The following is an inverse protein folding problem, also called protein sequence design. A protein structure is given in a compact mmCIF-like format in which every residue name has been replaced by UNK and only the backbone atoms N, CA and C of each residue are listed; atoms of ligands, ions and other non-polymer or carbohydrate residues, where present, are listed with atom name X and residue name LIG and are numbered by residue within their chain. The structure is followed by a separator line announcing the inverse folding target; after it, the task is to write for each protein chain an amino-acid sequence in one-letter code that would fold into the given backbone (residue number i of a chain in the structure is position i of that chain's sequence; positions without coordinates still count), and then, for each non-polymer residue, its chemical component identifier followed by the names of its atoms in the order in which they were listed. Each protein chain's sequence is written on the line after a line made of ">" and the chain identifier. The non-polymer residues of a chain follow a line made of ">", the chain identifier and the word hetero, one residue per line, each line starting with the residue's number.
data_IF_532670091774
#
_entry.id   IF_532670091774
#
_cell.length_a   1.000
_cell.length_b   1.000
_cell.length_c   1.000
_cell.angle_alpha   90.00
_cell.angle_beta   90.00
_cell.angle_gamma   90.00
#
_symmetry.space_group_name_H-M   'P 1'
#
loop_
_entity.id
_entity.type
_entity.pdbx_description
1 polymer ?
#
# COMPACT_ATOMS: atom_id res chain seq x y z
N UNK A 1 -17.43 59.77 42.10
CA UNK A 1 -18.50 60.90 41.20
C UNK A 1 -18.11 60.68 39.96
N UNK A 2 -18.80 60.52 38.85
CA UNK A 2 -19.31 60.98 37.31
C UNK A 2 -18.22 61.60 36.88
N UNK A 3 -17.58 61.45 35.51
CA UNK A 3 -18.12 61.58 34.21
C UNK A 3 -17.71 61.30 33.60
N UNK A 4 -18.06 60.59 32.26
CA UNK A 4 -17.89 59.75 30.79
C UNK A 4 -17.39 60.74 29.79
N UNK A 5 -16.90 59.72 28.85
CA UNK A 5 -17.13 60.77 27.17
C UNK A 5 -17.59 59.58 26.23
N UNK A 6 -18.58 60.49 25.08
CA UNK A 6 -19.04 59.49 24.51
C UNK A 6 -19.05 58.95 23.33
N UNK A 7 -19.56 57.99 22.72
CA UNK A 7 -19.21 56.80 21.84
C UNK A 7 -19.66 57.12 20.09
N UNK A 8 -19.14 56.35 18.98
CA UNK A 8 -19.87 56.42 17.96
C UNK A 8 -17.99 56.88 17.19
N UNK A 9 -17.81 55.88 15.92
CA UNK A 9 -18.84 55.40 15.06
C UNK A 9 -17.86 54.12 14.25
N UNK A 10 -19.01 53.76 13.10
CA UNK A 10 -18.52 52.23 12.83
C UNK A 10 -17.26 52.94 11.13
N UNK A 11 -17.29 51.91 10.97
CA UNK A 11 -15.96 51.96 9.93
C UNK A 11 -16.55 50.97 8.49
N UNK A 12 -17.26 51.61 7.33
CA UNK A 12 -17.73 50.70 6.21
C UNK A 12 -16.88 50.59 4.95
N UNK A 13 -16.67 48.92 5.41
CA UNK A 13 -16.02 48.06 4.29
C UNK A 13 -16.82 48.35 3.12
N UNK A 14 -16.18 49.02 2.06
CA UNK A 14 -16.71 49.74 0.95
C UNK A 14 -15.67 49.70 -0.35
N UNK A 15 -14.85 49.41 -1.15
CA UNK A 15 -13.72 50.08 -1.70
C UNK A 15 -12.22 50.29 -1.34
N UNK A 16 -11.61 49.15 -1.84
CA UNK A 16 -10.52 48.94 -1.96
C UNK A 16 -10.41 47.86 -3.47
N UNK A 17 -9.97 49.23 -4.59
CA UNK A 17 -9.55 48.45 -5.78
C UNK A 17 -8.49 48.39 -6.44
N UNK A 18 -7.64 47.18 -6.44
CA UNK A 18 -6.56 46.84 -7.18
C UNK A 18 -5.79 48.29 -7.94
N UNK A 19 -4.21 47.94 -8.45
CA UNK A 19 -3.73 47.64 -9.33
C UNK A 19 -2.01 48.39 -8.00
N UNK A 20 -0.86 48.63 -8.51
CA UNK A 20 -0.31 46.97 -9.28
C UNK A 20 1.19 47.49 -8.81
N UNK A 21 1.97 45.99 -8.80
CA UNK A 21 3.23 46.14 -9.38
C UNK A 21 4.54 46.22 -8.34
N UNK A 22 5.25 44.70 -8.00
CA UNK A 22 6.80 44.80 -7.61
C UNK A 22 6.96 44.30 -6.25
N UNK A 23 6.76 43.05 -5.83
CA UNK A 23 7.62 42.63 -4.78
C UNK A 23 7.51 41.53 -4.00
N UNK A 24 8.28 40.36 -4.91
CA UNK A 24 8.89 39.17 -4.50
C UNK A 24 7.74 37.75 -3.79
N UNK A 25 6.47 37.72 -4.21
CA UNK A 25 6.68 35.92 -3.43
C UNK A 25 7.14 34.60 -4.50
N UNK A 26 8.63 34.47 -3.35
CA UNK A 26 9.19 33.16 -3.67
C UNK A 26 8.39 32.18 -3.14
N UNK A 27 7.30 31.57 -4.06
CA UNK A 27 6.84 30.09 -4.16
C UNK A 27 7.60 29.49 -5.05
N UNK A 28 8.52 29.06 -3.82
CA UNK A 28 9.06 27.80 -4.10
C UNK A 28 8.56 26.78 -5.00
N UNK A 29 8.37 26.26 -6.43
CA UNK A 29 7.64 25.59 -6.92
C UNK A 29 8.36 24.10 -6.87
N UNK A 30 7.54 23.50 -5.56
CA UNK A 30 8.34 21.82 -5.55
C UNK A 30 7.79 21.69 -6.74
N UNK A 31 8.86 20.74 -7.41
CA UNK A 31 9.11 19.85 -8.30
C UNK A 31 8.56 18.79 -7.99
N UNK A 32 6.78 18.62 -8.14
CA UNK A 32 6.35 17.59 -7.95
C UNK A 32 6.71 16.23 -9.00
N UNK A 33 7.63 15.71 -8.50
CA UNK A 33 7.63 14.54 -9.81
C UNK A 33 6.75 14.49 -10.31
N UNK A 34 6.48 14.97 -11.95
CA UNK A 34 4.98 14.49 -12.57
C UNK A 34 4.83 12.86 -12.85
N UNK A 35 3.82 12.90 -12.10
CA UNK A 35 2.98 11.24 -11.89
C UNK A 35 3.70 10.63 -13.26
N UNK A 36 4.35 9.92 -13.53
CA UNK A 36 4.87 8.72 -14.38
C UNK A 36 2.91 8.04 -15.13
N UNK A 37 2.64 8.43 -15.73
CA UNK A 37 0.99 8.96 -16.18
C UNK A 37 0.06 7.45 -16.29
N UNK A 38 0.18 7.04 -14.77
CA UNK A 38 -0.65 5.63 -14.15
C UNK A 38 -0.50 5.12 -12.54
N UNK A 39 0.60 5.72 -12.10
CA UNK A 39 1.32 5.27 -10.89
C UNK A 39 0.91 6.77 -10.20
N UNK A 40 -0.27 6.08 -8.71
CA UNK A 40 -0.64 7.30 -7.51
C UNK A 40 0.78 7.79 -6.84
N UNK A 41 0.63 9.19 -5.58
CA UNK A 41 2.05 9.55 -5.04
C UNK A 41 2.18 8.52 -4.33
N UNK A 42 1.81 7.06 -4.14
CA UNK A 42 2.07 5.88 -2.95
C UNK A 42 2.28 5.04 -3.88
N UNK A 43 2.75 5.32 -4.89
CA UNK A 43 3.72 4.08 -6.06
C UNK A 43 2.27 2.94 -6.82
N UNK A 44 1.10 3.21 -6.29
CA UNK A 44 0.17 2.49 -6.99
C UNK A 44 -0.47 2.42 -8.65
N UNK A 45 -0.27 2.05 -9.15
CA UNK A 45 -1.14 1.58 -10.79
C UNK A 45 -1.96 0.66 -10.50
N UNK A 46 -3.28 1.28 -10.24
CA UNK A 46 -4.30 0.19 -10.41
C UNK A 46 -4.94 -0.40 -11.42
N UNK A 47 -4.99 0.49 -12.45
CA UNK A 47 -5.18 0.06 -13.82
C UNK A 47 -4.20 -0.94 -14.36
N UNK A 48 -2.67 -0.80 -14.27
CA UNK A 48 -2.03 -1.78 -14.38
C UNK A 48 -1.92 -3.39 -13.69
N UNK A 49 -3.08 -3.02 -12.08
CA UNK A 49 -2.32 -3.94 -11.05
C UNK A 49 -1.42 -4.17 -10.36
N UNK A 50 -0.53 -2.93 -10.39
CA UNK A 50 0.82 -2.85 -10.32
C UNK A 50 1.27 -1.86 -8.49
N UNK A 51 1.89 -2.43 -8.30
CA UNK A 51 2.44 -1.14 -6.96
C UNK A 51 4.20 -1.39 -6.96
N UNK A 52 4.52 -0.48 -6.60
CA UNK A 52 6.13 0.17 -6.72
C UNK A 52 6.49 1.15 -5.51
N UNK A 53 7.08 0.88 -4.33
CA UNK A 53 7.41 1.75 -3.32
C UNK A 53 7.68 0.86 -2.27
N UNK A 54 7.40 1.12 -0.96
CA UNK A 54 8.02 1.14 0.10
C UNK A 54 6.93 0.03 1.18
N UNK A 55 6.78 -0.89 2.28
CA UNK A 55 6.24 -0.88 3.01
C UNK A 55 4.93 0.46 3.70
N UNK A 56 5.81 1.47 3.91
CA UNK A 56 4.93 2.62 4.46
C UNK A 56 3.94 3.20 3.29
N UNK A 57 4.39 3.68 2.14
CA UNK A 57 3.64 4.31 1.25
C UNK A 57 2.36 3.03 1.04
N UNK A 58 2.50 1.56 0.44
CA UNK A 58 1.98 0.32 0.27
C UNK A 58 0.31 1.18 1.95
N UNK A 59 0.77 1.00 2.76
CA UNK A 59 0.10 1.10 4.09
C UNK A 59 -0.98 2.64 3.58
N UNK A 60 -0.51 4.10 3.40
CA UNK A 60 -1.03 4.72 2.88
C UNK A 60 -1.87 4.32 1.99
N UNK A 61 -1.04 4.16 0.69
CA UNK A 61 -2.22 4.27 -0.02
C UNK A 61 -3.35 3.17 -0.08
N UNK A 62 -3.21 2.20 0.62
CA UNK A 62 -3.77 1.14 0.88
C UNK A 62 -5.31 1.63 1.85
N UNK A 63 -4.67 1.69 2.80
CA UNK A 63 -5.47 1.79 3.72
C UNK A 63 -5.81 3.31 4.20
N UNK A 64 -5.13 4.33 3.47
CA UNK A 64 -5.52 5.79 3.94
C UNK A 64 -4.65 6.30 5.53
N UNK A 65 -3.94 5.22 5.70
CA UNK A 65 -3.03 5.69 6.98
C UNK A 65 -2.07 6.96 7.08
N UNK A 66 -2.11 7.00 8.08
CA UNK A 66 -0.47 8.59 8.23
C UNK A 66 0.79 7.36 8.56
N UNK A 67 1.34 8.39 7.93
CA UNK A 67 2.67 7.76 8.02
C UNK A 67 3.43 6.97 9.37
N UNK A 68 2.72 7.31 10.56
CA UNK A 68 3.14 7.03 11.97
C UNK A 68 2.22 5.46 12.14
N UNK A 69 0.99 5.88 11.36
CA UNK A 69 0.53 4.14 11.59
C UNK A 69 1.05 3.47 10.88
N UNK A 70 1.04 3.68 9.80
CA UNK A 70 2.10 2.76 8.62
C UNK A 70 3.53 2.21 9.05
N UNK A 71 4.22 2.82 9.63
CA UNK A 71 5.31 2.61 10.71
C UNK A 71 4.84 1.47 11.30
N UNK A 72 4.14 2.21 12.48
CA UNK A 72 3.77 1.18 13.58
C UNK A 72 3.60 -0.23 13.16
N UNK A 73 2.94 -0.44 12.39
CA UNK A 73 2.23 -1.87 11.33
C UNK A 73 3.45 -2.19 10.84
N UNK A 74 4.35 -1.79 9.62
CA UNK A 74 5.43 -1.83 9.14
C UNK A 74 7.03 -2.46 9.70
N UNK A 75 6.92 -1.63 10.88
CA UNK A 75 8.17 -1.69 11.85
C UNK A 75 9.69 -1.48 11.13
N UNK A 76 10.21 -2.92 11.33
CA UNK A 76 11.97 -2.81 10.69
C UNK A 76 11.53 -2.35 8.97
N UNK A 77 10.35 -3.30 8.67
CA UNK A 77 10.55 -3.05 7.00
C UNK A 77 9.47 -1.94 6.55
N UNK A 78 9.46 -1.03 7.25
CA UNK A 78 9.14 0.63 6.50
C UNK A 78 9.40 0.91 5.42
N UNK A 79 10.99 0.86 5.27
CA UNK A 79 12.05 1.60 3.91
C UNK A 79 12.21 0.13 2.98
N UNK A 80 11.96 -1.39 3.52
CA UNK A 80 11.88 -2.06 2.46
C UNK A 80 11.26 -1.93 0.78
N UNK A 81 11.89 -1.46 -0.05
CA UNK A 81 10.98 -1.70 -1.38
C UNK A 81 10.27 -3.08 -1.65
N UNK A 82 9.09 -2.49 -2.38
CA UNK A 82 7.95 -3.86 -2.13
C UNK A 82 7.60 -3.80 -3.58
N UNK A 83 7.49 -4.23 -4.51
CA UNK A 83 6.86 -4.63 -5.54
C UNK A 83 5.98 -5.45 -5.64
N UNK A 84 4.49 -4.97 -6.11
CA UNK A 84 3.51 -5.76 -5.52
C UNK A 84 2.78 -6.15 -7.72
N UNK A 85 1.84 -7.14 -7.97
CA UNK A 85 1.34 -7.35 -8.81
C UNK A 85 0.18 -8.79 -8.27
N UNK A 86 -0.66 -7.99 -8.67
CA UNK A 86 -2.64 -8.79 -8.59
C UNK A 86 -3.15 -8.96 -9.94
N UNK A 87 -4.16 -9.64 -9.94
CA UNK A 87 -5.36 -9.88 -10.98
C UNK A 87 -6.25 -8.93 -10.66
N UNK A 88 -7.15 -9.03 -11.39
CA UNK A 88 -8.79 -8.25 -11.29
C UNK A 88 -9.75 -8.66 -9.93
N UNK A 89 -9.34 -10.07 -9.90
CA UNK A 89 -10.16 -10.82 -8.85
C UNK A 89 -9.69 -10.19 -7.74
N UNK A 90 -8.65 -10.00 -7.61
CA UNK A 90 -8.10 -9.44 -6.17
C UNK A 90 -8.82 -7.61 -5.75
N UNK A 91 -8.74 -7.31 -7.22
CA UNK A 91 -9.50 -5.76 -7.18
C UNK A 91 -11.29 -6.10 -6.34
N UNK A 92 -11.79 -7.40 -7.11
CA UNK A 92 -13.37 -7.88 -6.87
C UNK A 92 -12.67 -8.14 -5.31
N UNK A 93 -12.58 -9.29 -5.13
CA UNK A 93 -12.23 -9.26 -3.71
C UNK A 93 -12.41 -8.30 -2.20
N UNK A 94 -11.10 -7.32 -2.66
CA UNK A 94 -10.89 -5.95 -2.14
C UNK A 94 -12.28 -5.70 -2.35
N UNK A 95 -13.31 -5.22 -2.97
CA UNK A 95 -14.16 -4.36 -2.95
C UNK A 95 -15.78 -4.45 -2.62
N UNK A 96 -15.68 -6.31 -2.28
CA UNK A 96 -16.92 -6.63 -1.53
C UNK A 96 -16.39 -7.28 -0.67
N UNK A 97 -14.95 -6.97 0.00
CA UNK A 97 -14.92 -7.68 1.50
C UNK A 97 -14.86 -9.02 1.55
N UNK A 98 -14.03 -9.83 0.35
CA UNK A 98 -14.39 -11.20 0.49
C UNK A 98 -15.18 -11.83 0.63
N UNK A 99 -16.86 -11.35 0.71
CA UNK A 99 -17.45 -11.89 0.85
C UNK A 99 -18.57 -13.04 0.11
N UNK A 100 -18.33 -13.00 -1.06
CA UNK A 100 -18.77 -13.40 -2.66
C UNK A 100 -18.27 -14.28 -3.43
N UNK A 101 -17.24 -15.41 -2.48
CA UNK A 101 -16.56 -16.55 -3.26
C UNK A 101 -16.70 -17.23 -4.12
N UNK A 102 -16.34 -18.29 -4.91
CA UNK A 102 -15.52 -18.58 -4.85
C UNK A 102 -14.40 -17.00 -5.78
N UNK A 103 -13.05 -16.75 -5.55
CA UNK A 103 -12.18 -15.97 -6.43
C UNK A 103 -11.25 -16.66 -6.66
N UNK A 104 -10.97 -16.27 -8.53
CA UNK A 104 -9.37 -16.38 -8.72
C UNK A 104 -8.60 -15.53 -8.50
N UNK A 105 -8.34 -15.18 -7.08
CA UNK A 105 -7.53 -13.88 -6.69
C UNK A 105 -5.94 -14.28 -6.26
N UNK A 106 -5.02 -13.65 -7.30
CA UNK A 106 -4.03 -13.64 -6.10
C UNK A 106 -2.70 -12.77 -6.69
N UNK A 107 -2.30 -12.72 -5.40
CA UNK A 107 -1.16 -11.75 -5.56
C UNK A 107 0.38 -11.91 -5.22
N UNK A 108 1.72 -11.49 -5.98
CA UNK A 108 2.96 -11.36 -5.88
C UNK A 108 3.42 -10.61 -5.08
N UNK A 109 3.92 -10.44 -4.30
CA UNK A 109 4.89 -9.87 -3.49
C UNK A 109 6.49 -10.08 -3.72
N UNK A 110 7.60 -8.84 -4.01
CA UNK A 110 8.92 -8.97 -4.11
C UNK A 110 9.58 -7.45 -2.96
N UNK A 111 9.80 -8.39 -2.09
CA UNK A 111 10.17 -7.72 -0.86
C UNK A 111 11.55 -7.21 -0.53
N UNK A 112 12.48 -6.32 -0.72
CA UNK A 112 14.07 -5.91 -0.84
C UNK A 112 14.22 -4.76 -0.12
N UNK A 113 14.98 -5.21 1.62
CA UNK A 113 15.23 -3.88 2.44
C UNK A 113 16.50 -4.30 2.28
N UNK A 114 17.53 -4.83 1.51
CA UNK A 114 18.37 -4.86 1.20
C UNK A 114 19.65 -3.43 1.15
N UNK A 115 18.74 -2.45 0.28
CA UNK A 115 19.11 -1.02 0.10
C UNK A 115 18.56 0.04 1.56
N UNK A 116 18.78 0.43 2.72
CA UNK A 116 18.17 1.17 3.38
C UNK A 116 16.98 0.69 3.64
N UNK A 117 16.98 -0.50 4.47
CA UNK A 117 15.55 -1.31 4.97
C UNK A 117 15.86 -2.15 6.14
N UNK A 118 15.16 -3.54 6.01
CA UNK A 118 15.13 -4.50 6.86
C UNK A 118 16.54 -5.32 6.88
N UNK A 119 17.34 -5.40 5.88
CA UNK A 119 17.77 -6.05 5.68
C UNK A 119 17.87 -7.61 4.67
N UNK A 120 16.34 -7.79 4.47
CA UNK A 120 15.88 -8.94 4.21
C UNK A 120 15.34 -8.89 3.18
N UNK A 121 15.10 -10.33 2.35
CA UNK A 121 14.22 -10.02 0.76
C UNK A 121 13.51 -10.89 1.21
N UNK A 122 12.57 -10.69 0.35
CA UNK A 122 11.10 -11.94 0.29
C UNK A 122 10.45 -12.15 -1.07
N UNK A 123 10.31 -13.12 -1.77
CA UNK A 123 9.28 -13.19 -2.67
C UNK A 123 8.30 -14.28 -1.96
N UNK A 124 7.05 -13.16 -2.59
CA UNK A 124 5.57 -14.39 -1.80
C UNK A 124 4.89 -14.69 -3.31
N UNK A 125 3.75 -15.69 -2.89
CA UNK A 125 2.82 -15.86 -4.01
C UNK A 125 1.90 -16.50 -3.09
N UNK A 126 0.95 -15.53 -3.52
CA UNK A 126 -0.74 -15.50 -2.39
C UNK A 126 -1.69 -15.60 -3.23
N UNK A 127 -2.68 -16.65 -2.94
CA UNK A 127 -3.85 -16.85 -3.66
C UNK A 127 -5.41 -17.42 -2.72
N UNK A 128 -6.33 -16.68 -3.07
CA UNK A 128 -7.31 -16.98 -2.59
C UNK A 128 -7.77 -18.31 -2.77
N UNK A 129 -8.08 -19.46 -1.44
CA UNK A 129 -7.79 -20.44 -1.55
C UNK A 129 -9.65 -20.94 -0.43
N UNK A 130 -10.47 -21.69 -1.78
CA UNK A 130 -11.69 -22.12 -0.96
C UNK A 130 -11.77 -23.01 0.49
N UNK A 131 -10.11 -24.36 0.59
CA UNK A 131 -10.07 -24.78 1.86
C UNK A 131 -10.26 -23.93 3.08
N UNK A 132 -8.78 -22.65 2.76
CA UNK A 132 -8.67 -21.31 3.81
C UNK A 132 -9.87 -21.08 4.20
N UNK A 133 -10.79 -20.62 3.15
CA UNK A 133 -12.25 -19.59 3.47
C UNK A 133 -12.84 -20.46 4.44
N UNK A 134 -13.22 -21.82 4.43
CA UNK A 134 -14.23 -22.72 5.19
C UNK A 134 -13.63 -23.48 5.65
N UNK A 135 -12.34 -24.11 5.79
CA UNK A 135 -11.77 -24.91 6.84
C UNK A 135 -10.39 -24.33 7.71
N UNK A 136 -10.06 -23.45 7.28
CA UNK A 136 -8.70 -22.65 7.59
C UNK A 136 -7.40 -23.95 7.19
N UNK A 137 -7.82 -25.03 6.01
CA UNK A 137 -6.80 -25.72 5.79
C UNK A 137 -6.89 -25.71 4.33
N UNK A 138 -5.85 -25.55 3.44
CA UNK A 138 -5.41 -25.15 1.69
C UNK A 138 -6.51 -26.80 1.68
N UNK A 139 -6.99 -26.51 -0.11
CA UNK A 139 -7.72 -26.97 -0.65
C UNK A 139 -6.88 -27.72 -2.19
N UNK A 140 -7.26 -28.44 -2.32
CA UNK A 140 -7.02 -28.92 -3.91
C UNK A 140 -5.76 -29.04 -4.25
N UNK A 141 -5.04 -28.50 -5.47
CA UNK A 141 -3.48 -28.26 -5.84
C UNK A 141 -2.98 -27.40 -4.91
N UNK A 142 -2.96 -26.71 -3.91
CA UNK A 142 -2.23 -25.90 -2.93
C UNK A 142 -2.07 -27.25 -2.27
N UNK A 143 -2.66 -27.75 -1.56
CA UNK A 143 -2.27 -28.94 -0.25
C UNK A 143 -1.12 -29.52 -0.73
N UNK A 144 -1.31 -30.29 -2.24
CA UNK A 144 0.27 -30.53 -2.51
C UNK A 144 1.31 -30.20 -2.55
N UNK A 145 1.72 -29.17 -2.44
CA UNK A 145 2.91 -28.20 -2.76
C UNK A 145 3.59 -27.82 -1.70
N UNK A 146 2.54 -27.90 -0.32
CA UNK A 146 2.91 -28.18 1.13
C UNK A 146 2.12 -26.36 1.29
N UNK A 147 1.49 -25.82 0.32
CA UNK A 147 1.22 -24.35 0.86
C UNK A 147 0.36 -24.52 2.83
N UNK A 148 -0.11 -23.26 2.73
CA UNK A 148 -0.75 -23.15 4.10
C UNK A 148 -1.72 -22.00 4.18
N UNK A 149 -2.53 -22.01 4.89
CA UNK A 149 -3.45 -20.91 5.32
C UNK A 149 -3.05 -20.12 5.98
N UNK A 150 -3.26 -18.57 5.68
CA UNK A 150 -2.47 -16.96 5.98
C UNK A 150 -3.70 -16.43 6.87
N UNK A 151 -3.91 -15.31 6.54
CA UNK A 151 -4.45 -14.15 6.71
C UNK A 151 -6.26 -14.68 6.38
N UNK A 152 -7.40 -15.38 7.15
CA UNK A 152 -8.42 -15.19 5.89
C UNK A 152 -8.57 -16.29 5.29
N UNK A 153 -9.00 -16.21 4.05
CA UNK A 153 -9.15 -17.09 2.60
C UNK A 153 -8.03 -17.47 1.72
N UNK A 154 -6.75 -17.05 2.26
CA UNK A 154 -5.72 -17.14 1.71
C UNK A 154 -4.83 -17.96 1.76
N UNK A 155 -4.56 -18.65 0.64
CA UNK A 155 -3.08 -19.45 1.13
C UNK A 155 -1.59 -18.94 0.39
N UNK A 156 -0.82 -19.18 1.18
CA UNK A 156 0.89 -19.03 0.66
C UNK A 156 1.07 -20.60 -0.32
N UNK A 157 1.54 -19.70 -1.40
CA UNK A 157 1.82 -20.52 -2.35
C UNK A 157 3.38 -20.67 -2.55
N UNK A 158 3.99 -20.04 -2.35
CA UNK A 158 5.79 -19.66 -2.18
C UNK A 158 6.08 -18.81 -1.25
N UNK A 159 6.59 -18.84 -0.85
CA UNK A 159 7.97 -17.88 0.32
C UNK A 159 9.28 -18.66 0.23
N UNK A 160 9.76 -17.35 -0.06
CA UNK A 160 11.46 -17.89 -0.30
C UNK A 160 11.74 -16.48 -0.18
N UNK A 161 13.08 -16.18 0.24
CA UNK A 161 14.07 -15.33 0.53
C UNK A 161 15.26 -15.18 1.25
N UNK A 162 15.89 -14.53 1.84
CA UNK A 162 16.84 -13.89 2.43
C UNK A 162 16.84 -12.98 3.53
N UNK A 163 17.37 -14.13 5.13
CA UNK A 163 17.40 -13.13 6.14
C UNK A 163 18.20 -11.88 5.93
N UNK A 164 18.25 -11.12 7.39
CA UNK A 164 19.29 -10.25 6.89
C UNK A 164 20.68 -11.00 7.79
N UNK A 165 20.96 -12.19 8.05
CA UNK A 165 22.26 -13.08 8.01
C UNK A 165 22.60 -13.33 7.11
N UNK A 166 22.25 -13.37 5.57
CA UNK A 166 22.36 -13.08 4.48
C UNK A 166 21.72 -15.29 3.68
N UNK A 167 21.42 -15.88 4.79
CA UNK A 167 20.87 -17.04 4.75
C UNK A 167 19.21 -17.23 3.97
N UNK A 168 19.86 -18.00 2.83
CA UNK A 168 18.84 -18.29 1.71
C UNK A 168 17.48 -19.56 2.71
N UNK A 169 15.76 -18.82 2.65
CA UNK A 169 15.32 -20.05 2.89
C UNK A 169 14.19 -20.43 1.88
N UNK A 170 13.29 -21.04 2.05
CA UNK A 170 12.34 -21.82 1.41
C UNK A 170 11.71 -22.17 2.43
N UNK A 171 10.03 -21.48 2.57
CA UNK A 171 9.57 -21.79 3.60
C UNK A 171 8.23 -23.01 3.13
N UNK A 172 8.04 -22.04 1.98
CA UNK A 172 7.00 -22.93 0.77
C UNK A 172 7.85 -23.40 -0.39
N UNK A 173 7.56 -23.78 -1.61
CA UNK A 173 7.58 -23.89 -2.55
C UNK A 173 6.75 -24.93 -3.55
N UNK A 174 5.17 -24.74 -4.25
CA UNK A 174 4.49 -25.14 -4.76
C UNK A 174 5.26 -25.10 -5.96
N UNK A 175 5.07 -26.40 -6.94
CA UNK A 175 5.41 -26.83 -7.83
C UNK A 175 4.32 -27.41 -8.96
N UNK A 176 4.24 -26.64 -10.11
CA UNK A 176 4.44 -25.46 -10.83
C UNK A 176 3.65 -24.31 -9.63
N UNK A 177 4.93 -23.56 -9.31
CA UNK A 177 4.92 -21.78 -8.30
C UNK A 177 3.59 -20.84 -9.51
N UNK A 178 3.12 -21.36 -10.83
CA UNK A 178 2.48 -20.41 -11.58
C UNK A 178 1.29 -20.50 -11.41
N UNK A 179 0.41 -18.98 -11.44
CA UNK A 179 -0.66 -18.33 -11.20
C UNK A 179 -2.18 -19.08 -12.02
N UNK A 180 -2.10 -20.14 -11.72
CA UNK A 180 -3.27 -20.91 -12.68
C UNK A 180 -2.72 -22.79 -13.26
N UNK A 181 -1.91 -22.78 -12.40
CA UNK A 181 -1.19 -24.39 -12.41
C UNK A 181 -1.59 -24.62 -10.61
N UNK A 182 -1.96 -24.05 -9.97
CA UNK A 182 -2.42 -24.64 -8.38
C UNK A 182 -3.72 -24.60 -7.88
#
# INVERSE_FOLDING_TARGET
>A
MTKAPKGGEKMNIKKLLVGGAAGAIMFAATVMPALAAGFDQFGYNRTARNFVGTCLSWGMGKYGWTEAQAQAYCGVYSNDKLVMKWNAEWDRGNAEGWANGPYDAWIDNEWNGRSNGSGETWHYKIAWDRGCANSGTPSGTAVKGGAYCIWGPFAMLQSQGSGADNVHYWDVLLAPAGYGAY
#
